data_IF_827377735128
#
_entry.id   IF_827377735128
#
_cell.length_a   1.000
_cell.length_b   1.000
_cell.length_c   1.000
_cell.angle_alpha   90.00
_cell.angle_beta   90.00
_cell.angle_gamma   90.00
#
_symmetry.space_group_name_H-M   'P 1'
#
loop_
_entity.id
_entity.type
_entity.pdbx_description
1 polymer ?
#
# COMPACT_ATOMS: atom_id res chain seq x y z
N UNK A 1 30.61 7.64 -41.03
CA UNK A 1 30.77 7.01 -39.68
C UNK A 1 30.06 7.44 -38.50
N UNK A 2 29.59 6.92 -37.69
CA UNK A 2 29.24 6.84 -36.53
C UNK A 2 29.71 6.74 -35.20
N UNK A 3 29.19 7.43 -34.18
CA UNK A 3 30.00 7.50 -32.87
C UNK A 3 28.95 7.55 -31.58
N UNK A 4 28.92 6.86 -30.38
CA UNK A 4 28.57 7.79 -29.13
C UNK A 4 29.19 8.65 -29.08
N UNK A 5 28.38 9.51 -28.31
CA UNK A 5 28.84 10.92 -27.77
C UNK A 5 27.94 11.62 -26.73
N UNK A 6 28.39 12.76 -26.65
CA UNK A 6 27.81 14.21 -25.72
C UNK A 6 27.92 15.43 -26.48
N UNK A 7 26.65 16.13 -26.45
CA UNK A 7 26.77 17.52 -26.71
C UNK A 7 26.12 18.09 -25.85
N UNK A 8 26.62 19.01 -25.07
CA UNK A 8 25.73 20.26 -24.49
C UNK A 8 25.24 19.74 -23.09
N UNK A 9 25.35 18.12 -22.78
CA UNK A 9 25.11 17.89 -21.70
C UNK A 9 23.93 16.11 -22.32
N UNK A 10 23.85 15.97 -23.88
CA UNK A 10 22.81 15.56 -24.06
C UNK A 10 23.76 14.06 -24.90
N UNK A 11 23.07 12.62 -24.33
CA UNK A 11 23.51 11.84 -24.77
C UNK A 11 23.05 11.41 -26.32
N UNK A 12 23.60 11.27 -27.62
CA UNK A 12 23.49 11.05 -28.48
C UNK A 12 24.26 10.05 -29.59
N UNK A 13 24.02 10.46 -30.68
CA UNK A 13 24.99 10.04 -31.95
C UNK A 13 25.56 10.98 -32.85
N UNK A 14 26.66 10.81 -33.06
CA UNK A 14 27.40 11.82 -34.37
C UNK A 14 27.40 11.02 -35.16
N UNK A 15 27.25 12.03 -36.17
CA UNK A 15 27.21 11.23 -37.97
C UNK A 15 28.12 12.03 -38.40
N UNK A 16 29.25 10.91 -39.00
CA UNK A 16 30.14 11.87 -40.03
C UNK A 16 29.77 12.21 -41.43
N UNK A 17 29.60 13.81 -42.06
CA UNK A 17 28.84 13.55 -43.10
C UNK A 17 29.35 13.81 -44.52
N UNK A 18 31.05 13.16 -43.77
CA UNK A 18 31.79 13.29 -45.31
C UNK A 18 32.73 14.42 -45.32
N UNK A 19 34.14 14.43 -46.27
CA UNK A 19 34.96 15.88 -46.10
C UNK A 19 34.56 16.94 -47.51
N UNK A 20 34.53 17.63 -47.50
CA UNK A 20 34.62 18.51 -48.66
C UNK A 20 35.78 19.03 -48.69
N UNK A 21 35.91 18.49 -50.32
CA UNK A 21 37.35 19.39 -50.97
C UNK A 21 36.82 19.88 -52.06
N UNK A 22 37.11 21.18 -51.95
CA UNK A 22 36.82 22.66 -53.05
C UNK A 22 38.05 22.21 -54.37
N UNK A 23 39.04 21.31 -54.27
CA UNK A 23 39.52 20.92 -55.32
C UNK A 23 39.88 19.39 -55.68
N UNK A 24 38.91 18.37 -55.17
CA UNK A 24 38.78 17.41 -55.87
C UNK A 24 40.12 16.34 -56.10
N UNK A 25 40.80 16.78 -54.63
CA UNK A 25 42.29 15.81 -54.90
C UNK A 25 43.52 16.56 -55.70
N UNK A 26 43.14 17.67 -56.27
CA UNK A 26 44.12 18.71 -56.71
C UNK A 26 44.73 19.80 -56.39
N UNK A 27 45.69 19.17 -56.32
CA UNK A 27 47.28 21.09 -55.59
C UNK A 27 47.15 22.05 -56.71
N UNK A 28 46.60 23.05 -56.16
CA UNK A 28 46.63 24.57 -56.82
C UNK A 28 47.96 25.56 -56.64
N UNK A 29 48.24 27.00 -57.00
CA UNK A 29 49.00 27.75 -56.56
C UNK A 29 49.05 28.02 -54.97
N UNK A 30 47.76 27.55 -54.26
CA UNK A 30 47.45 28.44 -53.08
C UNK A 30 47.11 26.81 -52.54
N UNK A 31 47.35 27.38 -50.44
CA UNK A 31 47.10 26.05 -49.55
C UNK A 31 45.55 25.72 -50.03
N UNK A 32 45.12 24.10 -50.20
CA UNK A 32 43.95 23.62 -50.27
C UNK A 32 43.58 23.27 -48.70
N UNK A 33 42.28 23.96 -48.42
CA UNK A 33 41.72 23.32 -47.16
C UNK A 33 40.26 22.22 -47.41
N UNK A 34 40.69 21.54 -47.00
CA UNK A 34 39.77 20.48 -47.06
C UNK A 34 39.18 19.92 -45.32
N UNK A 35 37.55 20.38 -45.75
CA UNK A 35 37.16 20.48 -43.97
C UNK A 35 36.16 19.39 -44.04
N UNK A 36 35.52 18.78 -43.21
CA UNK A 36 34.93 17.40 -42.25
C UNK A 36 33.73 18.22 -41.69
N UNK A 37 32.68 17.52 -41.73
CA UNK A 37 31.31 17.75 -40.65
C UNK A 37 30.77 17.01 -40.24
N UNK A 38 30.35 16.89 -38.83
CA UNK A 38 29.85 15.88 -38.14
C UNK A 38 28.39 16.71 -37.75
N UNK A 39 27.59 15.73 -37.97
CA UNK A 39 26.05 15.72 -37.27
C UNK A 39 25.62 15.49 -35.86
N UNK A 40 24.51 16.03 -34.86
CA UNK A 40 24.79 15.39 -34.05
C UNK A 40 22.96 15.00 -33.61
N UNK A 41 22.70 13.91 -33.46
CA UNK A 41 21.34 13.47 -32.85
C UNK A 41 21.05 13.22 -31.79
N UNK A 42 20.08 13.76 -30.96
CA UNK A 42 19.99 13.24 -29.21
C UNK A 42 19.42 11.65 -29.39
N UNK A 43 19.88 11.02 -28.37
CA UNK A 43 19.35 10.07 -27.88
C UNK A 43 18.00 10.03 -27.40
N UNK A 44 16.89 9.39 -27.55
CA UNK A 44 15.93 8.34 -26.71
C UNK A 44 15.88 9.25 -25.58
N UNK A 45 14.77 9.82 -24.50
CA UNK A 45 14.51 9.80 -22.96
C UNK A 45 13.22 9.00 -22.46
N UNK A 46 13.70 8.51 -21.52
CA UNK A 46 12.96 7.92 -21.15
C UNK A 46 12.39 8.58 -19.72
N UNK A 47 11.48 7.58 -18.79
CA UNK A 47 11.21 8.22 -17.52
C UNK A 47 10.81 6.84 -16.91
N UNK A 48 10.86 6.61 -15.58
CA UNK A 48 10.50 5.98 -14.39
C UNK A 48 8.89 5.97 -13.99
N UNK A 49 8.15 4.97 -14.25
CA UNK A 49 6.45 5.17 -13.66
C UNK A 49 5.91 4.29 -12.96
N UNK A 50 5.47 4.37 -11.75
CA UNK A 50 5.28 3.88 -10.60
C UNK A 50 3.63 3.10 -10.82
N UNK A 51 3.46 1.93 -10.65
CA UNK A 51 2.09 1.41 -10.73
C UNK A 51 1.38 0.65 -9.89
N UNK A 52 0.29 1.06 -8.74
CA UNK A 52 0.45 -0.66 -7.89
C UNK A 52 -0.99 -1.38 -8.22
N UNK A 53 -1.13 -1.19 -9.23
CA UNK A 53 -2.21 -2.02 -9.99
C UNK A 53 -3.86 -1.46 -9.63
N UNK A 54 -4.40 -2.40 -9.14
CA UNK A 54 -5.71 -2.33 -9.18
C UNK A 54 -6.20 -1.24 -7.56
N UNK A 55 -6.01 -1.75 -6.66
CA UNK A 55 -6.22 -0.87 -5.37
C UNK A 55 -5.16 -0.72 -4.37
N UNK A 56 -6.08 0.25 -3.90
CA UNK A 56 -4.63 0.92 -3.08
C UNK A 56 -5.75 2.00 -1.94
N UNK A 57 -4.95 1.77 -0.61
CA UNK A 57 -5.55 2.97 0.64
C UNK A 57 -5.80 3.91 0.39
N UNK A 58 -7.22 4.59 0.83
CA UNK A 58 -7.15 5.68 0.76
C UNK A 58 -5.91 6.95 1.28
N UNK A 59 -6.14 8.17 0.55
CA UNK A 59 -5.00 9.36 0.76
C UNK A 59 -3.84 8.87 0.60
N UNK A 60 -2.87 7.43 -0.06
CA UNK A 60 -1.89 6.66 -0.32
C UNK A 60 -1.98 7.72 -1.95
N UNK A 61 -0.45 8.34 -2.28
CA UNK A 61 -0.18 8.67 -3.65
C UNK A 61 1.22 7.90 -4.37
N UNK A 62 0.62 7.84 -5.66
CA UNK A 62 2.07 6.97 -6.70
C UNK A 62 3.42 7.59 -6.15
N UNK A 63 4.35 7.64 -6.33
CA UNK A 63 6.05 7.97 -6.31
C UNK A 63 5.31 8.97 -7.62
N UNK A 64 6.27 9.66 -7.95
CA UNK A 64 6.31 10.64 -8.74
C UNK A 64 7.83 10.66 -8.98
N UNK A 65 8.67 10.33 -10.20
CA UNK A 65 9.91 10.41 -10.76
C UNK A 65 9.68 11.94 -12.06
N UNK A 66 9.94 13.06 -11.41
CA UNK A 66 9.84 13.64 -12.65
C UNK A 66 11.31 14.31 -13.37
N UNK A 67 11.85 13.39 -13.42
CA UNK A 67 13.16 13.12 -14.27
C UNK A 67 13.04 12.28 -15.56
N UNK A 68 14.47 12.66 -16.53
CA UNK A 68 14.02 12.18 -17.80
C UNK A 68 15.69 11.15 -17.57
N UNK A 69 15.49 10.25 -18.21
CA UNK A 69 17.03 9.32 -18.60
C UNK A 69 17.19 8.54 -19.82
N UNK A 70 18.72 8.85 -19.92
CA UNK A 70 19.05 7.85 -21.40
C UNK A 70 18.73 6.69 -20.93
N UNK A 71 19.14 5.69 -22.30
CA UNK A 71 19.62 4.36 -21.99
C UNK A 71 20.75 4.40 -21.46
N UNK A 72 20.98 3.12 -20.33
CA UNK A 72 21.72 3.13 -19.48
C UNK A 72 22.42 4.24 -18.50
N UNK A 73 21.33 5.03 -18.02
CA UNK A 73 21.48 5.82 -16.94
C UNK A 73 20.97 5.41 -15.53
N UNK A 74 21.51 5.75 -14.44
CA UNK A 74 21.12 5.07 -13.13
C UNK A 74 19.35 6.09 -12.95
N UNK A 75 18.53 5.31 -12.31
CA UNK A 75 17.89 5.86 -11.11
C UNK A 75 17.19 4.79 -9.81
N UNK A 76 17.09 5.58 -9.13
CA UNK A 76 16.83 5.43 -7.93
C UNK A 76 15.29 4.82 -7.44
N UNK A 77 14.92 3.52 -6.89
CA UNK A 77 13.02 3.24 -6.85
C UNK A 77 12.51 3.63 -5.74
N UNK A 78 11.75 4.26 -5.19
CA UNK A 78 10.74 5.12 -4.56
C UNK A 78 11.33 4.18 -2.74
N UNK A 79 11.27 4.95 -1.60
CA UNK A 79 11.70 4.05 -0.53
C UNK A 79 10.24 4.58 0.49
N UNK A 80 9.76 5.49 0.43
CA UNK A 80 8.91 5.69 1.18
C UNK A 80 7.13 4.80 1.45
N UNK A 81 7.45 3.94 0.52
CA UNK A 81 6.19 2.73 0.30
C UNK A 81 7.54 1.74 0.76
N UNK A 82 7.54 1.05 1.51
CA UNK A 82 8.39 -0.43 2.15
C UNK A 82 7.74 -1.81 2.75
N UNK A 83 8.21 -2.63 1.20
CA UNK A 83 7.90 -4.57 1.58
C UNK A 83 7.02 -4.15 3.09
N UNK A 84 5.91 -5.00 3.51
CA UNK A 84 5.19 -5.06 4.80
C UNK A 84 4.83 -3.87 5.47
N UNK A 85 4.90 -2.78 4.52
CA UNK A 85 3.99 -1.81 5.06
C UNK A 85 2.41 -1.57 5.25
N UNK A 86 2.03 -1.39 6.60
CA UNK A 86 0.89 -1.47 6.98
C UNK A 86 0.21 -0.52 7.12
N UNK A 87 -1.23 -0.39 6.66
CA UNK A 87 -2.13 0.65 7.31
C UNK A 87 -3.25 0.49 7.47
N UNK A 88 -4.17 0.90 8.54
CA UNK A 88 -5.91 0.35 8.69
C UNK A 88 -6.71 1.39 7.77
N UNK A 89 -7.27 0.32 7.48
CA UNK A 89 -7.99 1.70 6.12
C UNK A 89 -9.38 0.99 6.17
N UNK A 90 -10.56 0.92 5.14
CA UNK A 90 -11.84 0.24 4.30
C UNK A 90 -11.20 0.21 2.91
N UNK A 91 -12.22 -1.45 3.05
CA UNK A 91 -12.62 -1.45 1.12
C UNK A 91 -14.08 -1.98 0.97
N UNK A 92 -14.86 -1.47 0.11
CA UNK A 92 -16.06 -2.05 0.32
C UNK A 92 -16.84 -1.79 1.52
N UNK A 93 -16.82 -0.86 2.11
CA UNK A 93 -17.39 -0.72 3.57
C UNK A 93 -16.97 -1.23 4.58
N UNK A 94 -15.97 -2.53 4.55
CA UNK A 94 -15.24 -2.96 5.46
C UNK A 94 -13.55 -2.66 6.21
N UNK A 95 -13.85 -2.63 7.52
CA UNK A 95 -12.40 -1.81 8.06
C UNK A 95 -11.63 -3.63 7.98
N UNK A 96 -10.57 -2.90 7.65
CA UNK A 96 -9.37 -4.03 7.82
C UNK A 96 -7.97 -3.57 7.62
N UNK A 97 -7.03 -3.90 7.52
CA UNK A 97 -5.67 -3.48 6.80
C UNK A 97 -4.63 -3.80 5.58
N UNK A 98 -4.45 -2.59 5.00
CA UNK A 98 -4.26 -3.10 3.87
C UNK A 98 -2.08 -2.97 4.10
N UNK A 99 -1.86 -4.33 3.25
CA UNK A 99 -0.13 -4.21 3.34
C UNK A 99 0.37 -4.39 2.38
N UNK A 100 1.63 -3.80 1.82
CA UNK A 100 2.33 -3.19 0.33
C UNK A 100 2.56 -4.69 0.35
N UNK A 101 3.85 -4.95 -0.97
CA UNK A 101 4.23 -6.26 -1.45
C UNK A 101 5.10 -5.36 -1.39
N UNK A 102 5.87 -4.29 -1.63
CA UNK A 102 7.11 -3.61 -2.03
C UNK A 102 7.04 -3.10 -3.85
N UNK A 103 7.80 -2.77 -3.95
CA UNK A 103 8.56 -2.24 -5.52
C UNK A 103 9.38 -3.69 -5.97
N UNK A 104 8.43 -3.89 -7.52
CA UNK A 104 9.23 -4.50 -8.20
C UNK A 104 9.73 -4.07 -9.65
N UNK A 105 11.05 -4.07 -9.77
CA UNK A 105 12.17 -3.28 -11.04
C UNK A 105 12.52 -4.23 -11.54
N UNK A 106 12.00 -3.90 -12.98
CA UNK A 106 12.55 -5.30 -13.82
C UNK A 106 14.11 -4.69 -13.97
N UNK A 107 14.25 -3.39 -14.63
CA UNK A 107 15.62 -2.94 -14.52
C UNK A 107 16.66 -2.98 -13.61
N UNK A 108 16.39 -3.34 -12.25
CA UNK A 108 17.33 -3.05 -11.09
C UNK A 108 18.14 -1.76 -11.47
N UNK A 109 17.52 -0.77 -11.45
CA UNK A 109 17.64 0.64 -11.12
C UNK A 109 18.79 1.47 -12.46
N UNK A 110 18.51 0.60 -13.49
CA UNK A 110 19.40 0.82 -15.07
C UNK A 110 18.07 1.20 -15.96
N UNK A 111 18.40 2.51 -16.46
CA UNK A 111 17.40 2.32 -17.85
C UNK A 111 17.85 1.88 -19.03
N UNK A 112 16.47 1.09 -19.96
CA UNK A 112 16.34 0.40 -20.64
C UNK A 112 16.02 1.54 -21.93
N UNK A 113 15.84 0.64 -23.02
CA UNK A 113 15.54 1.79 -24.36
C UNK A 113 13.55 2.00 -24.30
N UNK A 114 13.15 2.11 -23.22
CA UNK A 114 12.19 2.14 -23.08
C UNK A 114 11.59 2.26 -21.54
N UNK A 115 10.54 3.24 -21.27
CA UNK A 115 10.21 4.00 -19.99
C UNK A 115 10.33 2.52 -18.80
N UNK A 116 10.90 2.53 -17.80
CA UNK A 116 11.12 1.71 -16.69
C UNK A 116 9.56 2.03 -15.89
N UNK A 117 9.13 0.34 -15.74
CA UNK A 117 8.08 0.45 -15.13
C UNK A 117 8.29 0.17 -13.56
N UNK A 118 8.11 0.60 -12.64
CA UNK A 118 8.01 -0.28 -11.48
C UNK A 118 6.90 -0.22 -11.19
N UNK A 119 6.79 -1.46 -10.23
CA UNK A 119 5.28 -2.35 -10.03
C UNK A 119 5.69 -2.43 -8.29
N UNK A 120 4.11 -2.52 -8.06
CA UNK A 120 4.10 -2.68 -6.36
C UNK A 120 2.42 -3.33 -6.23
N UNK A 121 1.99 -3.74 -5.41
CA UNK A 121 0.44 -4.13 -4.72
C UNK A 121 0.25 -4.10 -3.78
N UNK A 122 -1.06 -3.56 -3.15
CA UNK A 122 -1.58 -3.47 -1.69
C UNK A 122 -2.71 -4.51 -1.67
N UNK A 123 -2.39 -5.13 -0.85
CA UNK A 123 -3.44 -6.25 -0.52
C UNK A 123 -4.36 -6.11 0.81
N UNK A 124 -5.58 -6.08 0.88
CA UNK A 124 -6.58 -5.79 2.11
C UNK A 124 -6.83 -7.43 2.97
N UNK A 125 -6.59 -7.15 3.96
CA UNK A 125 -7.26 -8.28 4.96
C UNK A 125 -8.18 -8.00 6.11
N UNK A 126 -9.34 -7.92 5.69
CA UNK A 126 -10.77 -7.78 6.32
C UNK A 126 -10.75 -7.82 7.95
N UNK A 127 -10.72 -6.90 8.53
CA UNK A 127 -10.69 -7.42 10.15
C UNK A 127 -11.69 -7.94 10.93
N UNK A 128 -11.35 -8.90 11.59
CA UNK A 128 -11.93 -10.13 12.58
C UNK A 128 -13.43 -9.14 13.29
N UNK A 129 -14.58 -9.67 13.36
CA UNK A 129 -16.08 -9.53 13.96
C UNK A 129 -16.17 -10.23 14.97
N UNK A 130 -16.59 -9.69 16.09
CA UNK A 130 -16.34 -10.37 17.31
C UNK A 130 -18.15 -9.51 17.97
N UNK A 131 -18.27 -10.85 19.15
CA UNK A 131 -20.02 -10.27 19.60
C UNK A 131 -19.84 -10.02 21.43
N UNK A 132 -20.75 -9.81 21.72
CA UNK A 132 -20.62 -10.11 23.38
C UNK A 132 -21.28 -11.16 23.30
N UNK A 133 -21.39 -12.43 24.73
CA UNK A 133 -22.39 -12.81 24.91
C UNK A 133 -22.37 -13.17 26.15
N UNK A 134 -24.04 -12.88 26.50
CA UNK A 134 -24.16 -13.25 28.07
C UNK A 134 -24.17 -14.70 28.48
N UNK A 135 -23.95 -15.17 29.28
CA UNK A 135 -24.27 -16.30 29.95
C UNK A 135 -24.65 -16.23 31.69
N UNK A 136 -25.92 -16.91 32.14
CA UNK A 136 -26.22 -17.19 33.35
C UNK A 136 -24.63 -17.95 34.05
N UNK A 137 -24.18 -18.88 33.51
CA UNK A 137 -23.29 -19.28 34.19
C UNK A 137 -24.20 -21.18 34.57
N UNK A 138 -24.14 -21.30 35.36
CA UNK A 138 -24.85 -22.97 35.70
C UNK A 138 -26.17 -22.66 36.02
N UNK A 139 -26.74 -21.88 36.65
CA UNK A 139 -28.41 -22.05 37.06
C UNK A 139 -28.98 -20.20 37.05
N UNK A 140 -30.05 -20.35 36.49
CA UNK A 140 -31.05 -19.02 36.49
C UNK A 140 -32.38 -19.00 36.90
N UNK A 141 -32.72 -18.27 37.38
CA UNK A 141 -34.53 -17.93 38.12
C UNK A 141 -35.22 -18.04 36.82
N UNK A 142 -36.55 -19.37 37.34
CA UNK A 142 -36.95 -19.06 36.12
C UNK A 142 -37.95 -17.91 35.68
N UNK A 143 -38.40 -17.84 34.07
CA UNK A 143 -38.61 -17.39 33.18
C UNK A 143 -38.10 -15.66 33.13
N UNK A 144 -36.85 -15.96 32.87
CA UNK A 144 -35.46 -15.07 32.79
C UNK A 144 -34.89 -15.23 31.73
N UNK A 145 -34.83 -13.97 31.01
CA UNK A 145 -34.57 -14.59 29.28
C UNK A 145 -32.99 -13.92 29.48
N UNK A 146 -31.88 -14.57 29.16
CA UNK A 146 -30.53 -13.92 29.21
C UNK A 146 -30.45 -12.88 27.92
N UNK A 147 -29.77 -11.68 28.65
CA UNK A 147 -29.68 -10.45 27.50
C UNK A 147 -28.84 -10.95 26.12
N UNK A 148 -29.73 -10.00 25.17
CA UNK A 148 -28.44 -10.48 24.05
C UNK A 148 -28.28 -9.27 23.16
N UNK A 149 -27.12 -9.21 22.30
CA UNK A 149 -26.14 -8.23 21.92
C UNK A 149 -26.55 -8.44 20.85
N UNK A 150 -26.76 -7.85 19.87
CA UNK A 150 -27.27 -7.46 18.23
C UNK A 150 -25.78 -7.23 17.47
N UNK A 151 -24.74 -6.23 18.16
CA UNK A 151 -24.03 -5.32 17.89
C UNK A 151 -22.39 -6.78 17.28
N UNK A 152 -21.77 -5.76 16.70
CA UNK A 152 -20.34 -6.52 15.49
C UNK A 152 -19.72 -5.68 16.08
N UNK A 153 -18.61 -6.24 16.74
CA UNK A 153 -17.45 -5.38 16.96
C UNK A 153 -16.24 -5.65 16.60
N UNK A 154 -14.99 -4.78 16.07
CA UNK A 154 -13.50 -5.00 15.96
C UNK A 154 -12.78 -5.07 17.29
N UNK A 155 -11.77 -5.49 16.95
CA UNK A 155 -10.59 -5.01 18.07
C UNK A 155 -10.37 -3.68 18.77
N UNK A 156 -10.95 -3.61 19.95
CA UNK A 156 -10.93 -2.20 20.62
C UNK A 156 -12.29 -1.17 20.59
N UNK A 157 -13.21 -1.43 19.69
CA UNK A 157 -14.66 -0.79 19.62
C UNK A 157 -15.28 -1.25 21.44
N UNK A 158 -15.83 -0.36 21.89
CA UNK A 158 -16.36 0.17 23.13
C UNK A 158 -17.93 -0.98 22.51
N UNK A 159 -18.05 -1.32 23.61
CA UNK A 159 -19.21 -2.27 23.68
C UNK A 159 -20.26 -1.68 25.33
N UNK A 160 -21.32 -1.22 25.62
CA UNK A 160 -21.80 -1.49 26.90
C UNK A 160 -22.36 -2.59 27.63
N UNK A 161 -22.22 -3.12 28.65
CA UNK A 161 -22.62 -4.15 29.46
C UNK A 161 -24.25 -3.85 29.48
N UNK A 162 -25.12 -5.26 29.54
CA UNK A 162 -26.50 -5.17 29.42
C UNK A 162 -26.76 -4.13 31.20
N UNK A 163 -27.87 -3.82 30.85
CA UNK A 163 -28.05 -2.75 32.51
C UNK A 163 -29.87 -3.24 32.87
N UNK A 164 -30.34 -4.09 32.07
CA UNK A 164 -31.43 -4.81 32.51
C UNK A 164 -31.29 -5.64 33.57
N UNK A 165 -30.36 -6.19 34.04
CA UNK A 165 -30.22 -7.21 35.21
C UNK A 165 -28.95 -6.31 36.07
N UNK A 166 -29.40 -5.30 37.35
CA UNK A 166 -28.13 -4.78 37.98
C UNK A 166 -27.47 -6.00 39.38
N UNK A 167 -26.44 -5.58 39.65
CA UNK A 167 -25.68 -6.37 40.66
C UNK A 167 -26.92 -5.82 42.30
N UNK A 168 -27.04 -6.76 42.59
CA UNK A 168 -27.82 -7.35 44.00
C UNK A 168 -29.75 -6.88 43.38
N UNK A 169 -29.59 -7.40 42.39
CA UNK A 169 -31.15 -7.48 41.91
C UNK A 169 -30.85 -8.89 42.90
N UNK A 170 -32.97 -8.95 42.84
CA UNK A 170 -33.63 -10.06 43.78
C UNK A 170 -34.75 -10.93 43.35
N UNK A 171 -34.76 -11.85 43.26
CA UNK A 171 -36.42 -11.96 42.70
C UNK A 171 -36.50 -13.37 43.14
N UNK A 172 -37.62 -13.56 43.67
CA UNK A 172 -38.39 -15.02 44.59
C UNK A 172 -38.53 -15.65 43.35
N UNK A 173 -37.93 -17.05 43.51
CA UNK A 173 -37.96 -18.33 42.72
C UNK A 173 -37.63 -19.56 43.37
N UNK A 174 -37.62 -20.76 42.70
CA UNK A 174 -37.66 -22.32 43.19
C UNK A 174 -36.29 -22.62 42.79
N UNK A 175 -35.55 -23.47 43.54
CA UNK A 175 -34.44 -23.75 43.09
C UNK A 175 -34.38 -25.50 43.77
N UNK A 176 -34.51 -26.44 42.93
CA UNK A 176 -34.59 -28.21 43.35
C UNK A 176 -35.43 -27.90 44.11
N UNK A 177 -36.89 -28.18 44.27
CA UNK A 177 -38.27 -28.13 44.78
C UNK A 177 -38.13 -26.77 46.01
N UNK A 178 -37.16 -25.97 46.10
CA UNK A 178 -37.58 -25.20 47.56
C UNK A 178 -37.42 -23.94 47.29
N UNK A 179 -38.41 -23.06 47.63
CA UNK A 179 -38.45 -21.83 47.78
C UNK A 179 -37.40 -20.68 48.38
N UNK A 180 -37.42 -19.95 47.46
CA UNK A 180 -36.06 -18.94 47.96
C UNK A 180 -35.73 -17.41 47.37
N UNK A 181 -34.47 -16.67 47.32
CA UNK A 181 -34.90 -15.28 47.08
C UNK A 181 -33.39 -15.63 45.83
N UNK A 182 -33.19 -15.47 44.59
CA UNK A 182 -32.32 -15.33 44.09
C UNK A 182 -31.49 -14.42 44.04
N UNK A 183 -30.46 -13.70 44.01
CA UNK A 183 -30.27 -12.31 44.16
C UNK A 183 -28.96 -12.74 43.16
N UNK A 184 -28.71 -11.39 42.03
CA UNK A 184 -27.72 -11.45 41.11
C UNK A 184 -26.30 -10.85 41.77
N UNK A 185 -25.48 -11.46 41.05
CA UNK A 185 -24.18 -10.77 41.81
C UNK A 185 -23.77 -9.70 40.46
N UNK A 186 -23.94 -9.43 39.54
CA UNK A 186 -23.92 -8.57 38.20
C UNK A 186 -22.98 -9.51 37.04
N UNK A 187 -23.07 -9.13 36.31
CA UNK A 187 -21.96 -9.08 34.91
C UNK A 187 -20.44 -9.22 35.42
N UNK A 188 -19.62 -10.35 34.75
CA UNK A 188 -18.00 -10.11 34.82
C UNK A 188 -17.54 -9.87 33.84
N UNK A 189 -17.49 -8.97 33.14
CA UNK A 189 -17.31 -8.19 31.91
C UNK A 189 -15.42 -8.47 31.98
N UNK A 190 -14.93 -9.35 31.17
CA UNK A 190 -13.27 -9.72 31.10
C UNK A 190 -12.70 -8.30 30.37
N UNK A 191 -13.37 -7.53 29.41
CA UNK A 191 -12.65 -6.93 28.39
C UNK A 191 -13.36 -5.65 28.96
N UNK A 192 -14.15 -5.21 29.95
CA UNK A 192 -14.70 -3.89 30.74
C UNK A 192 -14.76 -2.97 30.24
N UNK A 193 -15.83 -3.02 29.12
CA UNK A 193 -16.83 -2.80 27.75
C UNK A 193 -16.22 -2.36 26.66
N UNK A 194 -14.38 -3.05 26.32
CA UNK A 194 -13.95 -2.72 25.16
C UNK A 194 -13.39 -3.73 24.33
N UNK A 195 -13.49 -4.22 22.96
CA UNK A 195 -13.96 -5.19 22.09
C UNK A 195 -12.04 -6.55 22.31
N UNK A 196 -11.99 -7.38 22.90
CA UNK A 196 -10.42 -7.68 23.11
C UNK A 196 -10.33 -8.68 21.38
N UNK A 197 -9.50 -9.75 21.29
CA UNK A 197 -8.97 -10.60 20.81
C UNK A 197 -10.48 -11.52 20.21
N UNK A 198 -10.85 -11.69 21.08
CA UNK A 198 -11.80 -12.70 21.15
C UNK A 198 -13.63 -12.47 21.39
N UNK A 199 -14.50 -13.12 21.49
CA UNK A 199 -15.71 -12.65 21.73
C UNK A 199 -15.96 -12.04 23.62
N UNK A 200 -16.36 -10.85 23.60
CA UNK A 200 -16.87 -10.77 25.22
C UNK A 200 -17.82 -11.60 26.01
#
# INVERSE_FOLDING_TARGET
>A
DTVKGEKDGKKGTWTFSGWTDPNNGTMGDKNASITGSWTFTEANKYQVVYNWGKDAPAGKELPKNSDSYYAGDHYTVDTTYKKNDTVKGEKDGKKGMWTFSGWTDLNNGTMGDKNASITGSWTFTEANKYQVVYNWGKDAPEGKAVPKDTGSYHKGDHYTVDTTYKKNDTVKGEKDGKKGTWTFSGWTDPNNGTMGDKNA
#
